data_IF_894939906253
#
_entry.id   IF_894939906253
#
_cell.length_a   1.000
_cell.length_b   1.000
_cell.length_c   1.000
_cell.angle_alpha   90.00
_cell.angle_beta   90.00
_cell.angle_gamma   90.00
#
_symmetry.space_group_name_H-M   'P 1'
#
loop_
_entity.id
_entity.type
_entity.pdbx_description
1 polymer ?
#
# COMPACT_ATOMS: atom_id res chain seq x y z
N UNK A 1 -42.04 -23.91 -2.80
CA UNK A 1 -41.71 -24.08 -4.43
C UNK A 1 -41.40 -22.97 -5.00
N UNK A 2 -42.75 -22.17 -4.53
CA UNK A 2 -43.04 -20.40 -5.57
C UNK A 2 -41.59 -19.31 -5.04
N UNK A 3 -41.13 -19.37 -4.15
CA UNK A 3 -40.27 -18.66 -3.31
C UNK A 3 -38.58 -18.91 -4.11
N UNK A 4 -38.69 -20.43 -4.14
CA UNK A 4 -37.05 -20.40 -4.59
C UNK A 4 -37.21 -20.15 -6.25
N UNK A 5 -37.93 -20.66 -7.01
CA UNK A 5 -38.27 -19.89 -8.82
C UNK A 5 -37.87 -18.40 -8.87
N UNK A 6 -38.69 -17.65 -7.73
CA UNK A 6 -38.53 -16.30 -7.53
C UNK A 6 -36.98 -15.47 -7.24
N UNK A 7 -36.70 -16.43 -6.53
CA UNK A 7 -34.97 -16.24 -5.99
C UNK A 7 -34.08 -16.80 -7.57
N UNK A 8 -34.30 -17.68 -8.22
CA UNK A 8 -33.65 -18.16 -9.25
C UNK A 8 -33.80 -17.39 -10.46
N UNK A 9 -34.73 -15.95 -10.61
CA UNK A 9 -35.01 -15.52 -12.08
C UNK A 9 -34.55 -14.04 -11.35
N UNK A 10 -34.56 -13.70 -10.11
CA UNK A 10 -33.45 -12.73 -10.06
C UNK A 10 -31.83 -12.68 -9.43
N UNK A 11 -31.45 -13.98 -9.39
CA UNK A 11 -30.28 -14.29 -9.76
C UNK A 11 -29.84 -14.59 -11.15
N UNK A 12 -30.53 -14.86 -12.28
CA UNK A 12 -30.18 -15.08 -13.45
C UNK A 12 -30.34 -13.25 -14.31
N UNK A 13 -30.66 -11.97 -13.63
CA UNK A 13 -30.88 -11.17 -14.11
C UNK A 13 -30.13 -10.19 -13.57
N UNK A 14 -29.02 -10.44 -13.45
CA UNK A 14 -27.50 -9.54 -12.95
C UNK A 14 -28.02 -8.07 -13.11
N UNK A 15 -28.77 -7.50 -12.55
CA UNK A 15 -28.90 -5.75 -12.88
C UNK A 15 -28.01 -5.10 -12.43
N UNK A 16 -27.08 -4.82 -12.80
CA UNK A 16 -26.30 -3.60 -12.04
C UNK A 16 -27.20 -2.74 -12.39
N UNK A 17 -27.39 -2.24 -11.14
CA UNK A 17 -28.31 -1.05 -11.12
C UNK A 17 -27.50 0.08 -11.74
N UNK A 18 -27.55 0.91 -12.42
CA UNK A 18 -27.54 2.82 -12.61
C UNK A 18 -28.10 2.59 -11.20
N UNK A 19 -27.77 3.89 -10.47
CA UNK A 19 -28.13 4.70 -9.29
C UNK A 19 -29.05 5.41 -9.39
N UNK A 20 -29.79 5.13 -10.61
CA UNK A 20 -30.81 6.28 -10.97
C UNK A 20 -32.04 5.84 -10.57
N UNK A 21 -32.79 4.46 -9.96
CA UNK A 21 -33.79 4.16 -10.27
C UNK A 21 -34.60 4.69 -8.85
N UNK A 22 -35.74 5.49 -9.72
CA UNK A 22 -36.38 6.59 -8.69
C UNK A 22 -37.63 5.48 -8.28
N UNK A 23 -37.51 4.39 -7.71
CA UNK A 23 -39.01 3.47 -8.06
C UNK A 23 -38.89 1.89 -7.63
N UNK A 24 -40.14 1.59 -8.10
CA UNK A 24 -40.17 -0.15 -8.31
C UNK A 24 -40.07 -0.30 -9.76
N UNK A 25 -38.81 -1.02 -10.00
CA UNK A 25 -38.43 -1.89 -11.20
C UNK A 25 -39.07 -2.83 -11.70
N UNK A 26 -39.90 -3.05 -12.43
CA UNK A 26 -40.78 -4.43 -13.39
C UNK A 26 -39.99 -4.86 -14.34
N UNK A 27 -39.53 -5.90 -14.20
CA UNK A 27 -38.78 -6.81 -15.38
C UNK A 27 -40.33 -7.71 -16.58
N UNK A 28 -39.97 -6.90 -17.36
CA UNK A 28 -41.10 -8.02 -18.09
C UNK A 28 -40.49 -7.69 -19.94
N UNK A 29 -41.13 -8.82 -20.50
CA UNK A 29 -40.50 -9.27 -22.14
C UNK A 29 -40.91 -8.03 -22.99
N UNK A 30 -39.88 -7.65 -23.58
CA UNK A 30 -40.15 -7.00 -24.67
C UNK A 30 -41.57 -6.84 -25.90
N UNK A 31 -42.28 -8.13 -25.71
CA UNK A 31 -43.26 -7.93 -26.42
C UNK A 31 -44.48 -7.42 -25.34
N UNK A 32 -44.10 -7.74 -24.46
CA UNK A 32 -45.20 -7.33 -23.43
C UNK A 32 -45.47 -5.59 -23.16
N UNK A 33 -44.36 -4.94 -22.89
CA UNK A 33 -43.58 -3.96 -23.08
C UNK A 33 -44.46 -3.15 -24.17
N UNK A 34 -43.69 -3.48 -25.56
CA UNK A 34 -44.59 -2.66 -26.69
C UNK A 34 -46.01 -3.03 -26.68
N UNK A 35 -46.75 -4.13 -25.77
CA UNK A 35 -48.10 -3.84 -25.65
C UNK A 35 -48.87 -2.82 -24.24
N UNK A 36 -47.97 -2.72 -24.18
CA UNK A 36 -48.55 -1.51 -22.91
C UNK A 36 -48.23 0.37 -22.97
N UNK A 37 -46.68 0.05 -23.95
CA UNK A 37 -46.37 1.37 -24.29
C UNK A 37 -46.01 1.39 -26.17
N UNK A 38 -46.72 2.34 -26.70
CA UNK A 38 -46.76 2.58 -28.26
C UNK A 38 -45.26 2.98 -28.64
N UNK A 39 -44.05 3.58 -27.81
CA UNK A 39 -42.93 3.96 -28.34
C UNK A 39 -42.13 3.93 -26.78
N UNK A 40 -41.69 2.64 -26.36
CA UNK A 40 -40.65 2.58 -25.26
C UNK A 40 -39.56 3.34 -25.57
N UNK A 41 -38.79 3.98 -24.54
CA UNK A 41 -37.95 5.09 -24.77
C UNK A 41 -36.67 3.94 -24.22
N UNK A 42 -35.61 3.89 -24.75
CA UNK A 42 -34.38 2.94 -24.15
C UNK A 42 -33.69 3.84 -23.38
N UNK A 43 -33.36 3.98 -22.13
CA UNK A 43 -32.76 4.58 -21.20
C UNK A 43 -31.44 4.14 -21.22
N UNK A 44 -30.89 3.10 -21.05
CA UNK A 44 -29.63 2.32 -20.85
C UNK A 44 -29.52 1.28 -21.79
N UNK A 45 -28.23 0.91 -22.68
CA UNK A 45 -28.18 -0.33 -23.04
C UNK A 45 -26.68 -1.15 -23.04
N UNK A 46 -27.06 -2.06 -22.39
CA UNK A 46 -25.48 -2.69 -22.04
C UNK A 46 -25.02 -3.92 -23.03
N UNK A 47 -23.84 -3.96 -23.35
CA UNK A 47 -23.07 -4.10 -24.41
C UNK A 47 -21.90 -4.81 -23.77
N UNK A 48 -22.37 -6.52 -24.12
CA UNK A 48 -21.31 -7.44 -23.82
C UNK A 48 -20.03 -8.39 -25.06
N UNK A 49 -19.32 -8.36 -24.28
CA UNK A 49 -18.33 -8.55 -25.06
C UNK A 49 -18.10 -10.07 -24.85
N UNK A 50 -18.62 -10.93 -26.10
CA UNK A 50 -18.36 -12.52 -25.62
C UNK A 50 -16.73 -12.93 -25.53
N UNK A 51 -15.74 -12.37 -25.96
CA UNK A 51 -14.32 -12.37 -25.57
C UNK A 51 -13.85 -11.74 -24.49
N UNK A 52 -12.41 -11.87 -24.59
CA UNK A 52 -11.77 -10.80 -23.64
C UNK A 52 -11.81 -9.30 -24.70
N UNK A 53 -11.47 -8.14 -23.99
CA UNK A 53 -11.59 -6.90 -24.31
C UNK A 53 -10.77 -6.74 -25.47
N UNK A 54 -11.43 -6.07 -26.61
CA UNK A 54 -11.12 -5.73 -27.99
C UNK A 54 -11.11 -4.48 -28.24
N UNK A 55 -9.97 -3.77 -28.20
CA UNK A 55 -9.54 -2.22 -28.19
C UNK A 55 -10.11 -1.37 -29.58
N UNK A 56 -10.27 -2.30 -30.20
CA UNK A 56 -10.58 -1.95 -31.66
C UNK A 56 -12.12 -2.20 -31.45
N UNK A 57 -12.78 -3.45 -31.35
CA UNK A 57 -13.90 -2.76 -31.16
C UNK A 57 -14.70 -1.83 -30.29
N UNK A 58 -14.14 -1.88 -29.28
CA UNK A 58 -14.22 -0.21 -28.39
C UNK A 58 -14.56 1.10 -29.04
N UNK A 59 -13.15 1.02 -30.00
CA UNK A 59 -13.18 2.62 -30.81
C UNK A 59 -14.53 2.32 -31.86
N UNK A 60 -14.51 1.47 -32.69
CA UNK A 60 -15.51 1.01 -33.46
C UNK A 60 -17.10 1.59 -32.75
N UNK A 61 -17.68 1.06 -31.63
CA UNK A 61 -18.65 1.35 -30.92
C UNK A 61 -18.77 2.85 -30.76
N UNK A 62 -17.57 3.44 -29.81
CA UNK A 62 -17.34 4.76 -29.66
C UNK A 62 -17.68 5.73 -30.81
N UNK A 63 -16.81 5.03 -32.43
CA UNK A 63 -17.50 5.91 -33.26
C UNK A 63 -18.69 5.71 -33.36
N UNK A 64 -18.98 4.67 -33.67
CA UNK A 64 -20.78 4.61 -34.08
C UNK A 64 -21.85 5.70 -33.38
N UNK A 65 -21.39 6.18 -31.97
CA UNK A 65 -22.25 6.53 -31.24
C UNK A 65 -21.88 8.06 -31.06
N UNK A 66 -20.68 8.17 -31.66
CA UNK A 66 -20.08 10.29 -32.05
C UNK A 66 -20.57 10.24 -33.03
N UNK A 67 -20.85 9.44 -33.95
CA UNK A 67 -21.37 9.71 -35.77
C UNK A 67 -23.15 9.52 -35.24
N UNK A 68 -23.74 9.31 -34.85
CA UNK A 68 -25.46 9.63 -34.18
C UNK A 68 -25.50 11.25 -34.34
N UNK A 69 -27.01 11.19 -35.02
CA UNK A 69 -27.31 12.69 -34.81
C UNK A 69 -27.67 12.96 -32.65
N UNK A 70 -27.82 12.07 -32.58
CA UNK A 70 -28.23 12.11 -31.05
C UNK A 70 -27.14 11.93 -29.95
N UNK A 71 -26.06 12.18 -30.57
CA UNK A 71 -24.21 11.45 -29.80
C UNK A 71 -24.29 12.54 -28.47
N UNK A 72 -24.70 13.77 -28.72
CA UNK A 72 -25.31 15.14 -27.05
C UNK A 72 -25.94 14.21 -25.91
N UNK A 73 -26.80 13.50 -26.49
CA UNK A 73 -28.03 13.10 -25.48
C UNK A 73 -27.67 11.09 -25.22
N UNK A 74 -26.26 10.56 -25.40
CA UNK A 74 -25.91 9.32 -25.75
C UNK A 74 -24.58 9.79 -24.55
N UNK A 75 -24.31 8.55 -23.40
CA UNK A 75 -23.10 8.65 -22.48
C UNK A 75 -22.94 7.37 -22.80
N UNK A 76 -21.51 7.34 -23.25
CA UNK A 76 -20.87 5.57 -23.02
C UNK A 76 -19.67 5.53 -22.08
N UNK A 77 -20.29 4.47 -20.96
CA UNK A 77 -19.07 3.91 -19.71
C UNK A 77 -18.74 2.97 -20.46
N UNK A 78 -18.00 2.92 -20.21
CA UNK A 78 -16.54 1.69 -20.87
C UNK A 78 -16.43 1.09 -19.24
N UNK A 79 -16.39 0.01 -19.20
CA UNK A 79 -16.10 -0.82 -17.83
C UNK A 79 -14.05 -0.68 -18.23
N UNK A 80 -13.63 -0.80 -18.96
CA UNK A 80 -12.30 -0.91 -19.29
C UNK A 80 -12.02 0.56 -19.20
N UNK A 81 -12.33 1.67 -19.96
CA UNK A 81 -11.70 2.77 -19.39
C UNK A 81 -12.02 3.48 -18.04
N UNK A 82 -13.05 2.61 -16.88
CA UNK A 82 -13.58 3.27 -15.73
C UNK A 82 -12.34 2.12 -14.78
N UNK A 83 -11.99 1.04 -15.25
CA UNK A 83 -10.65 0.11 -14.37
C UNK A 83 -9.47 1.07 -15.15
N UNK A 84 -9.53 1.31 -15.53
CA UNK A 84 -7.67 2.16 -16.36
C UNK A 84 -7.95 3.95 -15.25
N UNK A 85 -8.96 4.12 -15.74
CA UNK A 85 -9.10 5.23 -14.65
C UNK A 85 -8.90 5.23 -12.86
N UNK A 86 -9.44 4.43 -12.58
CA UNK A 86 -9.66 3.44 -11.06
C UNK A 86 -7.73 3.35 -10.95
N UNK A 87 -7.46 2.44 -11.95
CA UNK A 87 -6.13 2.41 -11.38
C UNK A 87 -5.03 3.28 -11.98
N UNK A 88 -5.45 4.19 -12.67
CA UNK A 88 -4.50 5.42 -12.36
C UNK A 88 -4.55 6.15 -11.36
N UNK A 89 -5.54 6.35 -10.97
CA UNK A 89 -6.14 7.19 -9.88
C UNK A 89 -5.16 6.43 -8.44
N UNK A 90 -5.64 5.28 -8.32
CA UNK A 90 -4.82 4.51 -7.15
C UNK A 90 -3.04 4.71 -7.44
N UNK A 91 -2.67 4.41 -8.77
CA UNK A 91 -1.38 5.01 -8.93
C UNK A 91 -0.56 6.42 -8.18
N UNK A 92 -1.20 7.19 -8.57
CA UNK A 92 -1.50 8.53 -7.93
C UNK A 92 -1.35 8.48 -6.27
N UNK A 93 -2.07 8.03 -5.95
CA UNK A 93 -2.52 7.90 -4.35
C UNK A 93 -1.35 6.73 -3.70
N UNK A 94 -1.02 5.57 -4.71
CA UNK A 94 0.46 4.96 -4.06
C UNK A 94 1.73 5.92 -4.48
N UNK A 95 1.64 6.85 -5.37
CA UNK A 95 2.91 7.62 -5.43
C UNK A 95 3.28 8.77 -4.19
N UNK A 96 2.04 9.37 -3.90
CA UNK A 96 2.03 10.18 -3.02
C UNK A 96 2.23 9.62 -1.54
N UNK A 97 1.79 8.51 -1.24
CA UNK A 97 1.95 7.86 -0.36
C UNK A 97 3.45 6.75 0.30
N UNK A 98 4.09 6.74 -1.19
CA UNK A 98 5.38 6.17 -1.31
C UNK A 98 6.30 7.04 -0.68
N UNK A 99 6.22 8.53 -1.04
CA UNK A 99 7.03 10.19 -0.83
C UNK A 99 7.06 9.89 0.76
N UNK A 100 5.31 10.21 0.77
CA UNK A 100 5.23 10.77 2.30
C UNK A 100 6.12 9.28 3.31
N UNK A 101 6.19 7.93 2.78
CA UNK A 101 6.66 6.90 3.10
C UNK A 101 8.22 6.77 3.55
N UNK A 102 9.10 7.66 2.74
CA UNK A 102 10.27 8.11 2.47
C UNK A 102 10.76 8.75 3.13
N UNK A 103 9.93 9.88 3.30
CA UNK A 103 10.30 11.04 4.30
C UNK A 103 10.51 10.61 5.41
N UNK A 104 9.23 10.19 5.83
CA UNK A 104 9.51 8.94 7.55
C UNK A 104 10.51 8.27 7.66
N UNK A 105 10.82 7.43 6.48
CA UNK A 105 11.95 6.67 6.53
C UNK A 105 12.87 7.68 7.19
N UNK A 106 13.30 8.52 5.86
CA UNK A 106 14.49 9.44 6.20
C UNK A 106 14.89 10.17 8.12
N UNK A 107 13.42 10.55 8.35
CA UNK A 107 13.16 11.15 9.64
C UNK A 107 13.44 9.73 10.44
N UNK A 108 13.36 8.91 10.86
CA UNK A 108 13.41 7.97 11.19
C UNK A 108 15.02 7.30 11.39
N UNK A 109 15.48 7.19 10.53
CA UNK A 109 17.16 6.64 10.02
C UNK A 109 17.75 7.88 10.97
N UNK A 110 17.50 9.34 11.17
CA UNK A 110 18.04 10.59 11.69
C UNK A 110 18.03 10.54 12.84
N UNK A 111 16.70 10.10 13.55
CA UNK A 111 16.75 9.69 14.72
C UNK A 111 17.29 8.97 15.40
N UNK A 112 17.07 7.64 14.72
CA UNK A 112 18.19 6.50 14.85
C UNK A 112 19.58 6.81 15.11
N UNK A 113 19.89 7.44 14.09
CA UNK A 113 21.57 7.76 14.20
C UNK A 113 22.40 9.02 15.13
N UNK A 114 21.01 9.53 15.48
CA UNK A 114 21.23 10.52 16.31
C UNK A 114 21.18 9.86 18.10
N UNK A 115 20.42 9.14 18.22
CA UNK A 115 19.92 8.36 19.37
C UNK A 115 21.35 7.54 19.41
N UNK A 116 21.42 6.55 18.76
CA UNK A 116 22.70 5.68 18.73
C UNK A 116 24.24 6.49 18.92
N UNK A 117 24.23 7.75 17.74
CA UNK A 117 25.46 8.64 18.22
C UNK A 117 25.89 9.18 19.55
N UNK A 118 24.60 9.78 19.99
CA UNK A 118 24.91 10.15 21.80
C UNK A 118 24.83 9.04 22.43
N UNK A 119 23.86 8.22 22.50
CA UNK A 119 24.53 6.69 23.05
C UNK A 119 26.15 5.91 23.35
N UNK A 120 26.07 6.08 22.01
CA UNK A 120 28.26 5.80 21.74
C UNK A 120 28.86 6.93 22.48
N UNK A 121 28.45 8.10 22.30
CA UNK A 121 29.68 9.30 23.38
C UNK A 121 29.30 9.24 24.54
N UNK A 122 28.22 8.64 24.94
CA UNK A 122 27.95 8.86 26.45
C UNK A 122 28.40 7.59 27.39
N UNK A 123 28.78 6.58 26.07
CA UNK A 123 29.43 5.09 26.85
C UNK A 123 31.04 5.56 26.42
N UNK A 124 31.40 6.17 25.42
CA UNK A 124 32.98 6.83 25.23
C UNK A 124 34.01 6.31 26.30
N UNK A 125 33.76 6.52 27.72
CA UNK A 125 34.75 5.95 28.87
C UNK A 125 34.61 4.68 28.82
N UNK A 126 33.60 4.12 29.33
CA UNK A 126 32.93 2.27 29.32
C UNK A 126 34.10 1.68 27.86
N UNK A 127 33.89 1.99 26.87
CA UNK A 127 34.51 1.50 25.93
C UNK A 127 36.48 1.48 25.75
N UNK A 128 36.53 2.45 26.25
CA UNK A 128 37.99 2.90 26.38
C UNK A 128 38.35 2.02 27.27
N UNK A 129 37.95 2.13 28.51
CA UNK A 129 38.20 1.20 29.72
C UNK A 129 37.75 -0.15 28.60
N UNK A 130 37.29 -0.95 28.61
CA UNK A 130 37.71 -2.39 28.03
C UNK A 130 38.12 -2.31 27.35
N UNK A 131 38.53 -1.36 26.14
CA UNK A 131 39.90 -1.23 25.47
C UNK A 131 41.23 -1.67 26.10
N UNK A 132 41.42 -0.64 27.09
CA UNK A 132 42.36 -0.89 28.63
C UNK A 132 42.58 -2.37 29.17
N UNK A 133 41.43 -2.92 29.08
CA UNK A 133 41.42 -4.88 30.01
C UNK A 133 42.04 -5.59 28.89
N UNK A 134 42.14 -4.96 27.78
CA UNK A 134 42.16 -5.63 26.67
C UNK A 134 41.25 -6.21 25.41
N UNK A 135 40.09 -6.09 25.48
CA UNK A 135 39.08 -5.97 24.42
C UNK A 135 39.34 -5.22 23.20
N UNK A 136 39.50 -6.65 22.30
CA UNK A 136 39.95 -5.97 20.95
C UNK A 136 38.78 -5.54 20.18
N UNK A 137 38.97 -4.34 18.90
CA UNK A 137 37.96 -3.46 18.37
C UNK A 137 36.83 -4.23 17.73
N UNK A 138 37.21 -5.70 17.26
CA UNK A 138 36.02 -6.89 16.64
C UNK A 138 35.58 -6.83 17.27
N UNK A 139 36.11 -6.71 19.25
CA UNK A 139 34.66 -7.51 20.38
C UNK A 139 33.60 -6.14 20.45
N UNK A 140 34.37 -5.05 20.43
CA UNK A 140 33.44 -4.14 20.41
C UNK A 140 32.05 -3.94 19.29
N UNK A 141 33.04 -3.92 18.19
CA UNK A 141 31.98 -3.90 16.95
C UNK A 141 30.96 -5.08 17.12
N UNK A 142 31.66 -6.32 17.65
CA UNK A 142 30.00 -7.27 17.73
C UNK A 142 29.38 -7.29 18.61
N UNK A 143 30.00 -6.30 19.87
CA UNK A 143 28.40 -5.98 20.98
C UNK A 143 27.50 -5.18 20.29
N UNK A 144 27.90 -4.04 19.85
CA UNK A 144 27.40 -2.85 19.02
C UNK A 144 26.32 -3.96 17.80
N UNK A 145 26.89 -4.36 17.35
CA UNK A 145 26.18 -5.07 16.13
C UNK A 145 24.81 -6.10 16.85
N UNK A 146 25.23 -6.65 17.97
CA UNK A 146 24.44 -7.43 18.51
C UNK A 146 23.36 -6.41 19.31
N UNK A 147 23.34 -5.49 19.95
CA UNK A 147 22.65 -4.11 20.29
C UNK A 147 21.90 -3.65 19.00
N UNK A 148 22.65 -3.27 18.29
CA UNK A 148 22.01 -3.18 16.78
C UNK A 148 20.57 -3.96 16.50
N UNK A 149 20.66 -5.58 16.74
CA UNK A 149 20.41 -6.35 16.37
C UNK A 149 19.01 -6.54 17.03
N UNK A 150 19.18 -6.48 18.30
CA UNK A 150 18.47 -6.64 19.51
C UNK A 150 17.01 -5.11 19.04
N UNK A 151 17.16 -3.72 18.76
CA UNK A 151 16.30 -2.87 18.35
C UNK A 151 16.07 -3.29 17.07
N UNK A 152 16.33 -3.98 15.79
CA UNK A 152 16.17 -4.05 15.02
C UNK A 152 15.05 -5.46 15.10
N UNK A 153 15.48 -6.76 15.98
CA UNK A 153 14.00 -7.15 15.90
C UNK A 153 12.87 -6.32 17.10
N UNK A 154 12.72 -5.69 17.92
CA UNK A 154 11.99 -4.95 18.16
C UNK A 154 10.92 -4.17 17.65
N UNK A 155 11.58 -3.40 16.63
CA UNK A 155 11.05 -2.38 15.41
C UNK A 155 10.40 -3.54 14.72
N UNK A 156 10.97 -5.20 14.32
CA UNK A 156 10.27 -5.77 13.29
C UNK A 156 9.30 -6.27 14.18
N UNK A 157 9.19 -6.69 15.24
CA UNK A 157 8.35 -7.44 15.88
C UNK A 157 7.30 -6.55 16.28
N UNK A 158 6.96 -5.25 16.60
CA UNK A 158 6.29 -3.85 16.58
C UNK A 158 5.47 -3.76 15.48
N UNK A 159 6.16 -3.75 14.43
CA UNK A 159 5.76 -3.83 12.98
C UNK A 159 5.03 -4.70 12.22
N UNK A 160 5.55 -6.17 12.80
CA UNK A 160 4.58 -7.54 12.49
C UNK A 160 3.28 -7.59 13.34
N UNK A 161 3.32 -7.09 14.48
CA UNK A 161 2.21 -6.53 15.47
C UNK A 161 1.12 -5.54 15.02
N UNK A 162 1.35 -4.43 15.72
CA UNK A 162 0.89 -4.00 15.38
C UNK A 162 0.32 -2.72 14.10
N UNK A 163 1.35 -2.99 13.08
CA UNK A 163 1.60 -2.69 11.59
C UNK A 163 0.41 -3.10 11.17
N UNK A 164 0.47 -4.86 11.19
CA UNK A 164 -0.28 -5.28 10.58
C UNK A 164 -1.83 -5.02 10.99
N UNK A 165 -2.24 -5.20 12.35
CA UNK A 165 -3.30 -5.14 12.71
C UNK A 165 -3.70 -3.75 11.90
N UNK A 166 -3.24 -2.41 12.43
CA UNK A 166 -3.87 -1.26 11.60
C UNK A 166 -3.96 -1.31 10.32
N UNK A 167 -2.93 -1.70 9.46
CA UNK A 167 -3.19 -1.95 7.97
C UNK A 167 -4.43 -3.32 8.12
N UNK A 168 -5.12 -3.75 8.37
CA UNK A 168 -6.14 -4.94 8.45
C UNK A 168 -7.51 -4.07 8.42
N UNK A 169 -7.41 -2.98 9.91
CA UNK A 169 -8.53 -2.50 10.35
C UNK A 169 -8.48 -1.19 8.68
N UNK A 170 -7.80 -0.54 8.65
CA UNK A 170 -7.72 0.32 7.57
C UNK A 170 -8.17 -0.41 6.12
N UNK A 171 -7.93 -1.71 5.72
CA UNK A 171 -8.11 -2.26 4.75
C UNK A 171 -9.93 -2.55 4.97
N UNK A 172 -9.98 -3.55 5.84
CA UNK A 172 -11.39 -3.79 5.83
C UNK A 172 -12.94 -2.47 5.66
N UNK A 173 -11.96 -1.14 6.34
CA UNK A 173 -12.90 0.07 6.71
C UNK A 173 -13.20 0.63 5.05
N UNK A 174 -11.98 0.15 3.69
CA UNK A 174 -12.05 0.70 2.71
C UNK A 174 -12.78 -0.22 1.89
N UNK A 175 -12.79 -1.43 2.11
CA UNK A 175 -13.42 -2.62 1.71
C UNK A 175 -14.36 -3.24 0.85
N UNK A 176 -15.06 -2.30 0.05
CA UNK A 176 -16.31 -1.76 -0.55
C UNK A 176 -16.69 -3.35 -1.57
N UNK A 177 -15.68 -3.82 -2.01
CA UNK A 177 -15.43 -4.97 -3.02
C UNK A 177 -15.59 -6.24 -3.02
N UNK A 178 -15.68 -6.27 -1.16
CA UNK A 178 -15.30 -7.95 -0.60
C UNK A 178 -14.08 -8.58 -0.93
N UNK A 179 -13.14 -7.71 -1.52
CA UNK A 179 -12.35 -8.36 -1.91
C UNK A 179 -11.02 -9.04 -0.47
N UNK A 180 -10.71 -10.25 -0.93
CA UNK A 180 -10.04 -11.08 0.03
C UNK A 180 -8.45 -10.28 0.88
N UNK A 181 -8.48 -10.08 1.60
CA UNK A 181 -7.23 -9.74 2.23
C UNK A 181 -5.62 -10.18 1.65
N UNK A 182 -4.73 -9.13 1.20
CA UNK A 182 -3.76 -10.21 0.43
C UNK A 182 -2.78 -9.16 1.32
N UNK A 183 -1.69 -10.26 2.39
CA UNK A 183 -0.89 -9.57 2.21
C UNK A 183 0.56 -9.19 1.68
N UNK A 184 0.96 -7.66 1.22
CA UNK A 184 1.58 -7.24 0.58
C UNK A 184 3.21 -7.99 1.12
N UNK A 185 3.56 -9.33 0.68
CA UNK A 185 5.12 -9.86 1.26
C UNK A 185 6.36 -9.56 1.08
N UNK A 186 6.31 -8.90 -0.23
CA UNK A 186 7.25 -8.24 -1.20
C UNK A 186 8.05 -6.90 -0.38
N UNK A 187 6.50 -5.68 -0.64
CA UNK A 187 7.13 -5.07 0.65
C UNK A 187 7.48 -4.87 1.50
N UNK A 188 6.41 -5.63 2.17
CA UNK A 188 6.91 -6.09 4.08
C UNK A 188 8.69 -6.42 4.24
N UNK A 189 9.06 -7.54 3.21
CA UNK A 189 10.22 -8.38 3.54
C UNK A 189 11.47 -7.11 3.11
N UNK A 190 11.00 -6.67 1.95
CA UNK A 190 11.96 -5.52 1.29
C UNK A 190 12.41 -4.48 2.77
N UNK A 191 11.10 -4.13 3.36
CA UNK A 191 11.36 -2.88 4.01
C UNK A 191 11.78 -3.45 5.17
N UNK A 192 11.61 -4.83 6.35
CA UNK A 192 12.41 -5.68 6.87
C UNK A 192 13.59 -5.30 7.10
N UNK A 193 14.34 -6.12 5.68
CA UNK A 193 16.15 -6.21 5.30
C UNK A 193 16.41 -4.77 5.78
N UNK A 194 16.21 -3.28 5.06
CA UNK A 194 16.35 -2.47 4.87
C UNK A 194 16.10 -1.75 6.95
N UNK A 195 15.48 -2.04 7.25
CA UNK A 195 15.29 -1.74 8.56
C UNK A 195 16.19 -2.57 9.47
N UNK A 196 16.89 -4.01 9.02
CA UNK A 196 17.83 -4.75 9.98
C UNK A 196 19.26 -4.09 9.46
N UNK A 197 19.68 -3.91 8.15
CA UNK A 197 20.67 -3.01 7.62
C UNK A 197 21.11 -2.16 8.54
N UNK A 198 19.94 -0.93 8.30
CA UNK A 198 20.57 0.32 8.70
C UNK A 198 20.46 0.06 10.39
N UNK A 199 20.06 -0.73 11.05
CA UNK A 199 19.95 -0.91 12.71
C UNK A 199 21.48 -1.42 12.68
N UNK A 200 21.98 -2.10 11.77
CA UNK A 200 23.17 -2.87 12.33
C UNK A 200 24.45 -1.74 11.76
N UNK A 201 24.48 -1.44 10.61
CA UNK A 201 25.20 -0.03 10.10
C UNK A 201 25.23 1.14 11.09
N UNK A 202 24.69 1.79 11.31
CA UNK A 202 25.17 2.73 12.19
C UNK A 202 25.72 2.59 13.53
N UNK A 203 25.44 1.77 13.89
CA UNK A 203 26.32 1.65 15.35
C UNK A 203 27.58 1.67 14.95
N UNK A 204 27.92 0.76 13.95
CA UNK A 204 29.21 0.87 13.75
C UNK A 204 30.13 1.72 12.86
N UNK A 205 29.15 2.68 12.11
CA UNK A 205 29.64 4.12 11.51
C UNK A 205 29.75 5.00 12.62
N UNK A 206 28.73 5.30 13.49
CA UNK A 206 29.04 6.02 14.58
C UNK A 206 30.32 5.26 15.66
N UNK A 207 30.76 4.33 15.95
CA UNK A 207 31.65 4.34 16.65
C UNK A 207 33.06 4.12 15.91
N UNK A 208 32.80 3.70 14.50
CA UNK A 208 34.53 4.10 13.93
C UNK A 208 34.60 5.90 14.02
N UNK A 209 33.72 6.36 13.84
CA UNK A 209 34.00 7.63 13.74
C UNK A 209 34.73 8.49 15.00
N UNK A 210 34.25 8.09 16.00
CA UNK A 210 34.40 8.29 17.67
C UNK A 210 35.78 7.19 17.50
N UNK A 211 36.20 6.07 17.25
CA UNK A 211 37.69 5.36 17.60
C UNK A 211 38.85 5.57 16.63
N UNK A 212 38.20 6.55 15.46
CA UNK A 212 39.40 7.13 14.65
C UNK A 212 39.81 8.39 14.77
N UNK A 213 39.32 9.38 15.54
CA UNK A 213 39.77 10.47 15.95
C UNK A 213 40.74 10.88 17.47
N UNK A 214 40.74 10.28 17.76
CA UNK A 214 41.77 9.92 19.27
C UNK A 214 42.31 8.71 19.79
N UNK A 215 43.21 8.78 20.20
CA UNK A 215 44.18 7.71 20.93
C UNK A 215 43.71 7.41 22.23
N UNK A 216 43.60 5.63 22.70
CA UNK A 216 42.64 5.32 24.06
C UNK A 216 43.25 6.86 25.05
N UNK A 217 44.75 7.01 24.90
CA UNK A 217 44.81 8.21 26.49
C UNK A 217 44.76 8.91 26.16
N UNK A 218 44.19 9.75 25.21
CA UNK A 218 43.31 11.21 24.98
C UNK A 218 41.81 11.49 25.57
N UNK A 219 41.59 9.88 24.89
CA UNK A 219 39.88 9.54 25.24
C UNK A 219 39.46 9.55 27.08
N UNK A 220 40.25 8.62 27.50
CA UNK A 220 40.76 9.05 29.18
C UNK A 220 41.08 10.12 29.91
N UNK A 221 42.00 11.29 28.93
CA UNK A 221 42.29 12.54 29.63
C UNK A 221 41.32 13.50 29.23
N UNK A 222 40.37 13.56 28.08
CA UNK A 222 39.33 14.24 27.94
C UNK A 222 37.76 14.46 29.06
N UNK A 223 38.59 13.24 30.32
CA UNK A 223 37.54 13.48 31.63
C UNK A 223 37.91 13.72 32.40
N UNK A 224 39.25 13.77 32.63
CA UNK A 224 39.86 14.05 33.98
C UNK A 224 39.89 16.35 34.22
N UNK A 225 39.29 16.87 33.25
CA UNK A 225 38.62 18.21 33.19
C UNK A 225 37.48 18.25 32.86
#
# INVERSE_FOLDING_TARGET
YRRQRQMCIRDRYNTQYSGRDIGASLIVSQDYLNSLISKPTTLDMYIYYNQKYDEVLEKKITSLVEDNPYSNDLHIESQFENMRTIQESQGEMMEIGTIIALLLLLVGVLNYTNTIASSIQNRKLTFSVMESIGMSKKQINKLLIREGTLYALFSVFITLTIGSVITYICFESMNYMEIPFNVPAIPLISAIILVMLICMITPLLSYKKLAGNHSIVERLRDYEY
#
